data_IF_692465785388
#
_entry.id   IF_692465785388
#
_cell.length_a   1.000
_cell.length_b   1.000
_cell.length_c   1.000
_cell.angle_alpha   90.00
_cell.angle_beta   90.00
_cell.angle_gamma   90.00
#
_symmetry.space_group_name_H-M   'P 1'
#
loop_
_entity.id
_entity.type
_entity.pdbx_description
1 polymer ?
#
# COMPACT_ATOMS: atom_id res chain seq x y z
N UNK A 1 22.15 -21.80 -35.82
CA UNK A 1 22.06 -21.74 -34.45
C UNK A 1 21.27 -20.50 -33.95
N UNK A 2 20.68 -20.83 -32.87
CA UNK A 2 20.24 -20.21 -31.89
C UNK A 2 21.14 -19.37 -31.23
N UNK A 3 20.67 -17.80 -31.03
CA UNK A 3 20.45 -17.32 -29.34
C UNK A 3 19.68 -15.93 -29.13
N UNK A 4 18.61 -16.83 -28.81
CA UNK A 4 17.98 -15.36 -27.92
C UNK A 4 18.29 -14.88 -26.72
N UNK A 5 17.98 -13.56 -26.67
CA UNK A 5 17.96 -12.67 -25.18
C UNK A 5 17.33 -11.62 -25.29
N UNK A 6 16.52 -11.89 -24.45
CA UNK A 6 15.86 -11.50 -23.11
C UNK A 6 15.04 -9.99 -23.21
N UNK A 7 14.28 -9.72 -23.01
CA UNK A 7 12.90 -8.36 -23.36
C UNK A 7 13.44 -7.72 -22.29
N UNK A 8 13.40 -6.35 -22.93
CA UNK A 8 13.85 -5.11 -22.21
C UNK A 8 12.44 -4.86 -21.44
N UNK A 9 12.00 -5.11 -20.23
CA UNK A 9 10.78 -5.23 -19.75
C UNK A 9 11.26 -3.64 -18.99
N UNK A 10 10.68 -2.28 -20.11
CA UNK A 10 10.75 -1.13 -19.72
C UNK A 10 10.09 -0.28 -18.73
N UNK A 11 10.37 -0.53 -17.29
CA UNK A 11 10.04 0.01 -16.44
C UNK A 11 9.79 1.36 -16.41
N UNK A 12 8.42 2.28 -16.37
CA UNK A 12 7.49 2.95 -16.40
C UNK A 12 8.76 3.82 -16.02
N UNK A 13 8.87 5.15 -16.48
CA UNK A 13 9.09 6.53 -16.49
C UNK A 13 8.33 7.39 -15.94
N UNK A 14 8.48 7.70 -14.24
CA UNK A 14 7.89 8.08 -13.74
C UNK A 14 7.46 9.47 -13.88
N UNK A 15 6.60 9.58 -14.83
CA UNK A 15 6.03 11.09 -14.47
C UNK A 15 5.29 11.65 -13.60
N UNK A 16 5.26 12.84 -12.92
CA UNK A 16 4.48 13.43 -11.79
C UNK A 16 2.88 13.18 -11.95
N UNK A 17 1.86 12.54 -12.28
CA UNK A 17 0.80 12.41 -12.46
C UNK A 17 -0.03 13.53 -11.14
N UNK A 18 -0.48 14.75 -12.68
CA UNK A 18 -1.28 15.51 -11.46
C UNK A 18 -2.72 14.93 -11.54
N UNK A 19 -3.26 14.51 -12.90
CA UNK A 19 -4.33 13.56 -12.14
C UNK A 19 -4.33 12.29 -11.65
N UNK A 20 -5.24 12.17 -10.79
CA UNK A 20 -5.25 10.39 -10.00
C UNK A 20 -4.57 9.45 -11.25
N UNK A 21 -3.23 8.61 -10.61
CA UNK A 21 -2.88 7.74 -11.52
C UNK A 21 -4.06 6.68 -11.19
N UNK A 22 -4.73 6.32 -10.29
CA UNK A 22 -5.05 5.38 -10.11
C UNK A 22 -6.64 4.99 -11.16
N UNK A 23 -7.06 6.31 -11.94
CA UNK A 23 -8.19 5.98 -12.83
C UNK A 23 -7.69 5.55 -14.26
N UNK A 24 -6.25 5.70 -15.07
CA UNK A 24 -5.79 5.00 -15.61
C UNK A 24 -5.61 3.30 -15.47
N UNK A 25 -5.40 3.12 -14.20
CA UNK A 25 -5.08 1.77 -13.34
C UNK A 25 -6.51 0.82 -13.31
N UNK A 26 -7.23 1.87 -13.15
CA UNK A 26 -8.83 0.79 -12.50
C UNK A 26 -9.02 0.01 -13.63
N UNK A 27 -8.83 0.23 -15.02
CA UNK A 27 -9.32 -0.44 -16.38
C UNK A 27 -8.59 -1.47 -16.64
N UNK A 28 -7.74 -1.85 -15.72
CA UNK A 28 -7.09 -3.47 -15.62
C UNK A 28 -7.62 -4.42 -14.94
N UNK A 29 -8.35 -4.97 -15.45
CA UNK A 29 -9.54 -5.94 -14.56
C UNK A 29 -8.61 -7.51 -13.91
N UNK A 30 -7.42 -7.69 -14.61
CA UNK A 30 -6.44 -8.42 -14.14
C UNK A 30 -5.03 -7.91 -13.18
N UNK A 31 -5.07 -7.21 -12.73
CA UNK A 31 -4.16 -6.64 -12.16
C UNK A 31 -4.34 -6.69 -10.61
N UNK A 32 -2.87 -8.24 -10.28
CA UNK A 32 -2.45 -9.18 -9.13
C UNK A 32 -1.96 -8.37 -8.31
N UNK A 33 -0.84 -7.06 -9.10
CA UNK A 33 0.38 -6.48 -8.01
C UNK A 33 -0.27 -5.23 -8.43
N UNK A 34 0.48 -4.43 -7.62
CA UNK A 34 0.34 -2.55 -7.53
C UNK A 34 1.16 -1.88 -6.94
N UNK A 35 1.95 -1.19 -7.32
CA UNK A 35 3.10 -0.40 -6.35
C UNK A 35 3.29 1.19 -6.88
N UNK A 36 2.93 1.94 -6.00
CA UNK A 36 3.15 3.12 -5.81
C UNK A 36 4.25 3.70 -5.33
N UNK A 37 5.54 4.38 -5.95
CA UNK A 37 6.67 4.58 -5.36
C UNK A 37 7.50 5.89 -5.60
N UNK A 38 8.18 6.22 -4.45
CA UNK A 38 8.79 7.40 -5.05
C UNK A 38 7.97 8.53 -5.83
N UNK A 39 7.02 9.22 -4.79
CA UNK A 39 5.82 9.99 -5.15
C UNK A 39 5.28 10.20 -6.92
N UNK A 40 5.50 8.69 -6.93
CA UNK A 40 4.10 8.67 -8.30
C UNK A 40 3.25 8.99 -8.41
N UNK A 41 2.73 9.06 -6.90
CA UNK A 41 1.82 9.89 -6.62
C UNK A 41 1.91 11.31 -5.45
N UNK A 42 1.47 12.22 -5.71
CA UNK A 42 1.57 13.23 -5.14
C UNK A 42 0.26 13.85 -4.45
N UNK A 43 -0.98 13.27 -4.39
CA UNK A 43 -1.86 14.27 -3.88
C UNK A 43 -1.91 14.00 -2.23
N UNK A 44 -2.76 14.02 -1.42
CA UNK A 44 -2.93 14.13 -0.32
C UNK A 44 -4.03 13.27 0.66
N UNK A 45 -4.49 12.94 -0.41
CA UNK A 45 -5.65 11.51 -0.03
C UNK A 45 -5.68 10.75 -1.54
N UNK A 46 -5.40 9.27 -0.61
CA UNK A 46 -5.22 8.57 -1.62
C UNK A 46 -6.89 7.76 -1.46
N UNK A 47 -7.60 7.19 -2.47
CA UNK A 47 -8.91 6.41 -2.29
C UNK A 47 -8.87 5.21 -3.36
N UNK A 48 -9.66 4.32 -2.91
CA UNK A 48 -9.79 3.14 -3.49
C UNK A 48 -11.24 3.47 -3.47
N UNK A 49 -12.10 3.14 -4.01
CA UNK A 49 -13.72 3.01 -4.57
C UNK A 49 -14.55 1.93 -4.63
N UNK A 50 -15.46 1.56 -4.10
CA UNK A 50 -16.15 0.35 -4.16
C UNK A 50 -15.82 -0.12 -5.98
N UNK A 51 -15.55 -1.78 -5.83
CA UNK A 51 -15.16 -2.63 -7.13
C UNK A 51 -13.70 -1.72 -7.28
N UNK A 52 -12.82 -0.92 -6.91
CA UNK A 52 -11.79 -1.13 -7.49
C UNK A 52 -10.91 -2.53 -7.24
N UNK A 53 -9.41 -2.53 -8.38
CA UNK A 53 -8.97 -3.25 -8.04
C UNK A 53 -9.39 -5.30 -7.47
N UNK A 54 -10.34 -5.54 -8.41
CA UNK A 54 -11.16 -6.93 -7.90
C UNK A 54 -10.45 -8.22 -7.35
N UNK A 55 -9.11 -7.99 -8.84
CA UNK A 55 -8.27 -9.30 -8.57
C UNK A 55 -7.13 -9.13 -7.81
N UNK A 56 -6.48 -7.74 -7.16
CA UNK A 56 -5.56 -7.22 -6.85
C UNK A 56 -5.27 -8.14 -5.33
N UNK A 57 -4.01 -8.78 -5.47
CA UNK A 57 -3.79 -9.84 -4.21
C UNK A 57 -2.87 -8.76 -3.60
N UNK A 58 -1.83 -7.62 -3.54
CA UNK A 58 -0.84 -7.03 -3.22
C UNK A 58 -0.50 -5.63 -3.66
N UNK A 59 -0.53 -4.69 -2.74
CA UNK A 59 -0.58 -3.56 -2.41
C UNK A 59 0.74 -2.80 -2.16
N UNK A 60 1.59 -1.85 -2.64
CA UNK A 60 3.01 -1.11 -2.20
C UNK A 60 2.42 0.11 -2.57
N UNK A 61 2.65 0.54 -1.18
CA UNK A 61 2.56 2.28 -1.20
C UNK A 61 4.06 2.85 -0.69
N UNK A 62 4.95 3.18 -0.90
CA UNK A 62 6.49 3.35 -0.89
C UNK A 62 6.56 4.76 -1.17
N UNK A 63 6.82 5.46 -0.22
CA UNK A 63 7.88 6.54 -0.32
C UNK A 63 7.13 7.88 -0.55
N UNK A 64 5.62 7.62 -0.01
CA UNK A 64 4.76 8.75 -0.57
C UNK A 64 4.99 10.45 0.46
N UNK A 65 5.49 10.87 0.05
CA UNK A 65 6.12 11.59 1.12
C UNK A 65 4.32 12.96 1.29
N UNK A 66 3.20 13.24 0.72
CA UNK A 66 2.58 14.12 0.62
C UNK A 66 1.03 13.60 1.25
N UNK A 67 1.21 12.62 1.39
CA UNK A 67 -0.51 10.96 1.35
C UNK A 67 -0.11 11.55 2.71
N UNK A 68 -1.14 11.88 3.18
CA UNK A 68 -2.06 12.35 4.59
C UNK A 68 -2.91 11.20 4.77
N UNK A 69 -4.01 11.07 3.84
CA UNK A 69 -5.22 9.82 4.04
C UNK A 69 -5.19 8.96 3.12
N UNK A 70 -5.43 8.00 4.12
CA UNK A 70 -5.51 6.68 2.89
C UNK A 70 -7.16 6.16 3.10
N UNK A 71 -8.31 6.20 2.13
CA UNK A 71 -9.46 5.60 2.19
C UNK A 71 -9.59 4.43 1.47
N UNK A 72 -10.20 3.31 1.76
CA UNK A 72 -10.79 2.19 1.23
C UNK A 72 -12.34 1.92 1.27
N UNK A 73 -12.97 2.08 0.43
CA UNK A 73 -14.62 2.51 0.53
C UNK A 73 -14.50 0.72 0.69
N UNK A 74 -16.11 0.25 1.20
CA UNK A 74 -16.75 -0.96 0.92
C UNK A 74 -16.54 -1.43 -0.24
N UNK A 75 -16.46 -2.68 -0.35
CA UNK A 75 -16.28 -3.60 -2.04
C UNK A 75 -14.92 -2.90 -2.45
N UNK A 76 -14.28 -2.44 -1.92
CA UNK A 76 -13.01 -2.06 -2.81
C UNK A 76 -11.30 -3.37 -2.17
N UNK A 77 -10.43 -3.47 -3.06
CA UNK A 77 -9.95 -4.00 -2.66
C UNK A 77 -10.20 -5.65 -2.13
N UNK A 78 -11.35 -6.29 -2.57
CA UNK A 78 -11.82 -7.19 -2.12
C UNK A 78 -10.86 -8.46 -1.69
N UNK A 79 -10.17 -8.89 -2.73
CA UNK A 79 -9.29 -9.93 -2.87
C UNK A 79 -7.80 -9.21 -2.20
N UNK A 80 -7.59 -8.79 -1.97
CA UNK A 80 -6.17 -8.27 -0.67
C UNK A 80 -5.87 -8.80 -0.10
N UNK A 81 -4.49 -9.17 -0.37
CA UNK A 81 -4.28 -10.22 0.64
C UNK A 81 -2.55 -9.68 1.39
N UNK A 82 -1.85 -8.89 0.73
CA UNK A 82 -1.05 -8.20 1.72
C UNK A 82 -0.81 -6.69 1.21
N UNK A 83 -0.63 -5.90 1.99
CA UNK A 83 -1.01 -4.72 1.99
C UNK A 83 0.95 -3.90 2.84
N UNK A 84 1.50 -3.10 1.95
CA UNK A 84 2.68 -2.49 2.44
C UNK A 84 2.71 -1.31 2.47
N UNK A 85 3.45 -0.25 3.13
CA UNK A 85 2.93 1.20 3.17
C UNK A 85 4.51 1.58 4.27
N UNK A 86 5.00 2.56 3.24
CA UNK A 86 6.21 3.10 4.19
C UNK A 86 7.45 3.56 3.38
N UNK A 87 8.46 3.99 3.46
CA UNK A 87 8.14 5.62 4.43
C UNK A 87 6.91 6.20 3.91
N UNK A 88 6.15 6.98 4.71
CA UNK A 88 5.07 7.96 4.90
C UNK A 88 4.79 8.96 5.77
N UNK A 89 5.95 10.30 5.55
CA UNK A 89 5.79 11.07 7.02
C UNK A 89 5.05 11.38 7.30
N UNK A 90 4.03 12.02 6.47
CA UNK A 90 2.24 12.67 6.51
C UNK A 90 1.34 12.08 6.56
N UNK A 91 1.38 10.93 6.54
CA UNK A 91 0.03 9.81 6.86
C UNK A 91 -0.03 9.82 8.28
N UNK A 92 -1.38 10.10 8.48
CA UNK A 92 -2.02 10.25 9.82
C UNK A 92 -3.04 9.44 10.07
N UNK A 93 -3.58 9.01 8.84
CA UNK A 93 -5.37 8.24 9.26
C UNK A 93 -5.29 6.81 7.93
N UNK A 94 -5.39 5.98 8.80
CA UNK A 94 -6.42 4.94 7.30
C UNK A 94 -7.62 4.81 7.72
N UNK A 95 -8.67 4.71 6.62
CA UNK A 95 -10.07 4.95 7.10
C UNK A 95 -10.48 3.68 7.50
N UNK A 96 -11.30 3.24 8.43
CA UNK A 96 -12.34 2.41 8.45
C UNK A 96 -12.42 1.03 7.94
N UNK A 97 -12.61 1.46 6.07
CA UNK A 97 -12.54 0.77 5.48
C UNK A 97 -11.95 -0.56 5.06
N UNK A 98 -10.57 -0.22 5.75
CA UNK A 98 -9.68 -1.79 6.16
C UNK A 98 -10.17 -2.88 6.99
N UNK A 99 -11.19 -2.67 7.38
CA UNK A 99 -12.45 -3.52 8.31
C UNK A 99 -13.25 -4.60 7.28
N UNK A 100 -13.44 -4.10 6.30
CA UNK A 100 -13.83 -4.99 4.64
C UNK A 100 -12.51 -5.53 3.85
N UNK A 101 -11.86 -5.89 4.54
CA UNK A 101 -10.78 -6.34 3.99
C UNK A 101 -10.53 -7.83 4.46
N UNK A 102 -10.97 -8.53 4.23
CA UNK A 102 -11.32 -10.08 4.61
C UNK A 102 -10.44 -10.84 4.53
N UNK A 103 -9.94 -10.69 3.18
CA UNK A 103 -8.69 -11.38 2.66
C UNK A 103 -7.27 -11.03 3.27
N UNK A 104 -7.03 -9.98 4.21
CA UNK A 104 -5.61 -9.48 4.25
C UNK A 104 -5.12 -10.38 4.81
N UNK A 105 -3.77 -10.92 4.67
CA UNK A 105 -3.33 -11.65 5.60
C UNK A 105 -2.14 -11.55 5.87
N UNK A 106 -1.31 -10.24 5.61
CA UNK A 106 -0.20 -9.30 6.29
C UNK A 106 -0.47 -7.59 5.76
N UNK A 107 0.60 -6.90 6.94
CA UNK A 107 0.12 -5.60 6.66
C UNK A 107 1.25 -5.28 7.62
N UNK A 108 2.17 -4.89 6.53
CA UNK A 108 3.73 -4.04 6.89
C UNK A 108 3.48 -2.51 6.66
N UNK A 109 4.16 -2.15 7.89
CA UNK A 109 4.59 -0.46 8.18
C UNK A 109 5.74 -0.58 8.48
N UNK A 110 6.75 0.36 7.58
CA UNK A 110 8.00 0.68 6.79
C UNK A 110 8.27 2.07 7.97
N UNK A 111 9.02 2.35 8.28
CA UNK A 111 9.69 3.78 8.72
C UNK A 111 8.69 4.78 9.21
N UNK A 112 7.40 4.58 9.72
CA UNK A 112 6.23 5.12 9.99
C UNK A 112 6.44 6.28 10.57
N UNK A 113 5.68 7.34 10.83
CA UNK A 113 6.32 8.25 12.09
C UNK A 113 5.37 8.20 13.20
N UNK A 114 5.68 8.46 14.04
CA UNK A 114 5.49 7.90 15.84
C UNK A 114 4.06 7.99 15.81
N UNK A 115 4.12 9.70 15.71
CA UNK A 115 2.62 10.03 16.17
C UNK A 115 1.38 9.34 14.83
N UNK A 116 1.46 8.88 13.85
CA UNK A 116 0.83 7.72 13.54
C UNK A 116 0.56 6.66 13.89
N UNK A 117 1.42 6.11 14.26
CA UNK A 117 1.45 4.84 15.34
C UNK A 117 0.51 4.73 16.36
N UNK A 118 0.85 6.28 17.58
CA UNK A 118 0.31 6.51 18.83
C UNK A 118 -1.50 6.59 18.57
N UNK A 119 -1.59 7.24 17.39
CA UNK A 119 -3.17 7.74 17.02
C UNK A 119 -4.23 6.97 15.98
N UNK A 120 -3.33 6.26 15.43
CA UNK A 120 -3.83 5.28 14.33
C UNK A 120 -4.81 4.11 15.41
N UNK A 121 -6.04 3.97 14.51
CA UNK A 121 -7.08 3.07 15.45
C UNK A 121 -6.40 1.60 14.33
N UNK A 122 -5.70 0.86 15.05
CA UNK A 122 -5.96 -0.58 14.29
C UNK A 122 -6.54 -1.31 14.59
N UNK A 123 -7.64 -1.11 15.09
CA UNK A 123 -9.01 -2.25 15.32
C UNK A 123 -9.56 -2.62 14.01
N UNK A 124 -9.64 -1.78 13.02
CA UNK A 124 -9.89 -2.03 11.88
C UNK A 124 -8.95 -3.48 11.34
N UNK A 125 -7.76 -3.20 11.59
CA UNK A 125 -7.09 -4.02 11.09
C UNK A 125 -6.79 -5.53 11.63
N UNK A 126 -7.02 -5.38 13.31
CA UNK A 126 -7.35 -6.39 13.95
C UNK A 126 -8.54 -7.35 13.87
N UNK A 127 -9.91 -7.02 13.00
CA UNK A 127 -10.60 -7.45 12.27
C UNK A 127 -10.01 -8.34 11.01
N UNK A 128 -9.42 -8.66 10.78
CA UNK A 128 -8.53 -9.12 9.37
C UNK A 128 -8.11 -10.06 9.62
N UNK A 129 -8.01 -10.08 11.11
CA UNK A 129 -6.49 -11.81 11.29
C UNK A 129 -5.29 -11.67 10.60
N UNK A 130 -4.92 -10.40 9.99
CA UNK A 130 -3.91 -10.39 9.29
C UNK A 130 -2.64 -10.37 10.40
N UNK A 131 -1.64 -10.33 10.09
CA UNK A 131 0.04 -10.40 10.73
C UNK A 131 0.50 -8.85 10.79
N UNK A 132 0.42 -7.87 11.47
CA UNK A 132 0.64 -6.82 11.59
C UNK A 132 2.31 -6.54 11.77
N UNK A 133 2.75 -6.17 11.00
CA UNK A 133 4.81 -5.85 11.08
C UNK A 133 4.60 -4.47 10.93
N UNK A 134 5.73 -3.80 12.08
CA UNK A 134 5.97 -2.70 11.89
C UNK A 134 7.76 -2.48 12.28
N UNK A 135 8.76 -2.23 10.93
CA UNK A 135 9.65 -2.09 10.32
C UNK A 135 10.67 -0.96 10.57
N UNK A 136 11.72 -0.27 11.36
CA UNK A 136 12.35 0.74 11.00
C UNK A 136 13.78 0.36 11.23
N UNK A 137 14.62 1.77 10.31
CA UNK A 137 15.78 1.64 10.16
C UNK A 137 16.65 2.09 11.53
N UNK A 138 17.12 0.90 12.20
CA UNK A 138 18.46 0.98 13.42
C UNK A 138 19.92 0.79 12.77
N UNK A 139 20.61 1.89 12.69
CA UNK A 139 21.99 1.65 12.23
C UNK A 139 22.02 0.92 11.09
N UNK A 140 21.79 1.65 9.72
CA UNK A 140 21.37 1.54 8.31
C UNK A 140 21.04 0.51 8.42
N UNK A 141 20.12 -0.85 8.55
CA UNK A 141 19.81 -1.74 8.57
C UNK A 141 18.20 -2.06 9.03
N UNK A 142 17.26 -2.72 8.55
CA UNK A 142 15.96 -2.61 8.55
C UNK A 142 15.71 -3.77 9.81
N UNK A 143 15.32 -2.94 11.19
CA UNK A 143 14.88 -4.08 12.08
C UNK A 143 13.23 -4.30 12.34
N UNK A 144 12.73 -5.42 12.80
CA UNK A 144 10.80 -5.52 13.19
C UNK A 144 11.35 -4.95 14.27
N UNK A 145 10.40 -4.42 14.55
CA UNK A 145 10.59 -3.66 16.26
C UNK A 145 9.15 -4.09 16.80
N UNK A 146 8.16 -4.24 15.76
CA UNK A 146 7.15 -5.23 16.95
C UNK A 146 6.16 -6.46 16.02
N UNK A 147 5.96 -7.49 16.62
CA UNK A 147 4.89 -8.05 16.19
C UNK A 147 3.70 -8.10 16.96
N UNK A 148 2.57 -7.68 16.98
CA UNK A 148 1.49 -6.95 17.64
C UNK A 148 0.83 -8.63 17.11
N UNK A 149 1.67 -9.73 18.21
CA UNK A 149 0.89 -11.10 18.52
C UNK A 149 -0.04 -11.11 18.97
N UNK A 150 -1.45 -11.65 18.56
CA UNK A 150 -2.49 -12.31 19.25
C UNK A 150 -2.74 -11.73 21.27
#
# INVERSE_FOLDING_TARGET
MAEATAGVNKGAISRKLEDDPLKALKNLPNLLKLGICFDAYCGEKLQFEEGAFPKLKVLRLRSLSKLRLLVVEEGALCNLEEFYIGPSPQLKELSSGFQYLRNLKKVSFWEMPTNFLMFQNFQSLQSSAANTRFYYRIDEDFTKVQEIMR
#
